data_IF_709403391640
#
_entry.id   IF_709403391640
#
_cell.length_a   1.000
_cell.length_b   1.000
_cell.length_c   1.000
_cell.angle_alpha   90.00
_cell.angle_beta   90.00
_cell.angle_gamma   90.00
#
_symmetry.space_group_name_H-M   'P 1'
#
loop_
_entity.id
_entity.type
_entity.pdbx_description
1 polymer ?
#
# COMPACT_ATOMS: atom_id res chain seq x y z
N UNK A 1 8.06 9.33 -9.03
CA UNK A 1 9.18 9.60 -9.68
C UNK A 1 10.72 8.78 -9.17
N UNK A 2 10.89 9.14 -7.97
CA UNK A 2 12.01 8.20 -7.39
C UNK A 2 12.40 6.62 -7.89
N UNK A 3 11.11 6.18 -7.60
CA UNK A 3 11.43 4.44 -8.17
C UNK A 3 11.51 4.63 -9.78
N UNK A 4 10.99 5.26 -10.91
CA UNK A 4 11.28 4.82 -12.06
C UNK A 4 13.07 5.43 -11.93
N UNK A 5 13.27 7.14 -11.53
CA UNK A 5 14.40 7.09 -11.51
C UNK A 5 15.68 6.46 -10.92
N UNK A 6 15.14 5.72 -10.37
CA UNK A 6 16.08 4.57 -9.44
C UNK A 6 16.24 3.32 -10.19
N UNK A 7 15.56 3.07 -10.61
CA UNK A 7 15.53 1.53 -11.11
C UNK A 7 15.55 2.00 -12.81
N UNK A 8 15.93 3.19 -13.44
CA UNK A 8 16.78 3.02 -14.38
C UNK A 8 18.05 3.44 -14.34
N UNK A 9 18.80 4.19 -13.48
CA UNK A 9 19.94 4.37 -12.96
C UNK A 9 20.76 3.06 -12.19
N UNK A 10 19.96 2.20 -11.73
CA UNK A 10 20.58 1.08 -11.20
C UNK A 10 20.28 0.07 -11.81
N UNK A 11 19.86 -0.27 -12.82
CA UNK A 11 19.34 -1.20 -13.84
C UNK A 11 20.55 -2.05 -14.27
N UNK A 12 21.12 -1.30 -14.40
CA UNK A 12 22.90 -2.68 -15.29
C UNK A 12 23.35 -2.92 -13.92
N UNK A 13 23.04 -2.97 -12.62
CA UNK A 13 23.15 -3.58 -11.44
C UNK A 13 22.62 -4.48 -10.51
N UNK A 14 21.65 -4.81 -11.00
CA UNK A 14 20.16 -5.39 -10.75
C UNK A 14 20.96 -6.84 -10.78
N UNK A 15 20.63 -7.40 -9.95
CA UNK A 15 20.63 -9.11 -9.73
C UNK A 15 19.79 -9.57 -10.79
N UNK A 16 20.08 -10.76 -12.07
CA UNK A 16 18.79 -10.95 -12.18
C UNK A 16 17.75 -11.70 -12.19
N UNK A 17 17.37 -11.74 -10.79
CA UNK A 17 15.99 -11.86 -10.35
C UNK A 17 16.12 -11.52 -8.82
N UNK A 18 16.96 -10.28 -8.75
CA UNK A 18 16.23 -9.18 -8.23
C UNK A 18 14.38 -8.83 -7.63
N UNK A 19 14.11 -8.55 -6.71
CA UNK A 19 12.91 -7.84 -6.82
C UNK A 19 12.68 -6.54 -6.02
N UNK A 20 11.94 -5.85 -6.81
CA UNK A 20 11.74 -4.10 -6.15
C UNK A 20 10.22 -4.21 -5.28
N UNK A 21 10.77 -4.13 -4.77
CA UNK A 21 9.41 -3.21 -3.48
C UNK A 21 8.83 -2.43 -3.17
N UNK A 22 7.76 -1.20 -3.43
CA UNK A 22 7.32 -0.16 -3.07
C UNK A 22 6.10 -0.46 -2.12
N UNK A 23 6.21 0.70 -0.75
CA UNK A 23 4.84 1.13 0.08
C UNK A 23 4.06 1.92 -0.32
N UNK A 24 3.27 1.26 -0.93
CA UNK A 24 1.61 2.27 -1.51
C UNK A 24 0.90 2.23 -0.44
N UNK A 25 -0.44 2.43 -1.15
CA UNK A 25 -1.78 2.79 0.23
C UNK A 25 -3.16 1.85 -0.52
N UNK A 26 -3.88 1.11 0.28
CA UNK A 26 -4.85 0.85 -0.14
C UNK A 26 -5.90 1.46 -0.59
N UNK A 27 -5.57 2.85 -0.41
CA UNK A 27 -7.13 4.11 -0.29
C UNK A 27 -6.72 4.48 -1.59
N UNK A 28 -6.05 4.28 -2.91
CA UNK A 28 -6.01 5.07 -3.72
C UNK A 28 -7.04 5.67 -4.64
N UNK A 29 -8.30 5.00 -4.48
CA UNK A 29 -9.69 5.55 -4.71
C UNK A 29 -10.74 5.92 -4.13
N UNK A 30 -10.39 5.74 -2.62
CA UNK A 30 -11.53 6.07 -1.41
C UNK A 30 -11.00 7.46 -1.36
N UNK A 31 -11.72 8.33 -1.24
CA UNK A 31 -11.70 9.95 -1.19
C UNK A 31 -11.55 10.09 0.48
N UNK A 32 -10.42 10.76 1.00
CA UNK A 32 -10.78 11.02 2.40
C UNK A 32 -10.67 12.64 2.49
N UNK A 33 -10.70 13.65 3.26
CA UNK A 33 -10.73 15.02 3.19
C UNK A 33 -9.08 15.42 3.40
N UNK A 34 -8.87 16.57 3.20
CA UNK A 34 -7.08 16.34 3.22
C UNK A 34 -6.29 15.76 2.21
N UNK A 35 -6.57 14.53 1.57
CA UNK A 35 -5.93 13.51 1.09
C UNK A 35 -5.51 13.25 -0.40
N UNK A 36 -6.06 14.65 -1.28
CA UNK A 36 -6.82 14.40 -2.44
C UNK A 36 -4.82 14.86 -3.15
N UNK A 37 -3.80 15.17 -2.54
CA UNK A 37 -2.57 15.36 -3.10
C UNK A 37 -1.71 14.27 -3.28
N UNK A 38 -1.87 12.97 -1.76
CA UNK A 38 -0.96 11.66 -1.80
C UNK A 38 -1.78 10.69 -2.64
N UNK A 39 -3.42 10.16 -2.39
CA UNK A 39 -3.82 9.39 -3.14
C UNK A 39 -3.48 9.15 -4.96
N UNK A 40 -3.78 10.24 -5.24
CA UNK A 40 -3.22 10.39 -6.75
C UNK A 40 -1.93 10.04 -7.19
N UNK A 41 -1.00 10.40 -6.17
CA UNK A 41 0.98 10.21 -6.41
C UNK A 41 0.75 8.64 -6.13
N UNK A 42 0.28 8.02 -5.11
CA UNK A 42 0.35 6.67 -5.09
C UNK A 42 -0.42 5.82 -6.04
N UNK A 43 -1.42 6.75 -6.56
CA UNK A 43 -2.08 5.73 -7.73
C UNK A 43 -1.24 5.65 -8.73
N UNK A 44 -0.52 6.56 -9.09
CA UNK A 44 0.62 7.30 -10.26
C UNK A 44 1.85 5.87 -9.81
N UNK A 45 2.35 5.75 -8.59
CA UNK A 45 3.39 4.67 -8.12
C UNK A 45 3.16 3.41 -8.78
N UNK A 46 1.40 2.82 -8.47
CA UNK A 46 0.99 1.66 -8.12
C UNK A 46 0.94 1.53 -10.11
N UNK A 47 0.45 3.26 -11.22
CA UNK A 47 0.32 2.05 -12.18
C UNK A 47 1.75 2.20 -13.21
N UNK A 48 2.70 2.71 -12.17
CA UNK A 48 4.26 2.96 -13.07
C UNK A 48 4.61 0.90 -12.60
N UNK A 49 4.07 0.39 -11.84
CA UNK A 49 5.05 -0.57 -11.38
C UNK A 49 4.71 -1.67 -12.53
N UNK A 50 3.78 -1.68 -13.18
CA UNK A 50 3.23 -2.61 -14.37
C UNK A 50 4.14 -2.34 -15.76
N UNK A 51 4.65 -0.77 -15.80
CA UNK A 51 5.19 -0.67 -16.57
C UNK A 51 6.99 -0.73 -16.19
N UNK A 52 7.20 -0.64 -15.30
CA UNK A 52 8.40 -1.23 -14.89
C UNK A 52 9.37 -2.27 -15.04
N UNK A 53 8.06 -3.28 -14.64
CA UNK A 53 7.87 -4.81 -14.73
C UNK A 53 7.86 -5.16 -16.30
N UNK A 54 7.60 -4.29 -17.21
CA UNK A 54 7.27 -4.73 -18.57
C UNK A 54 8.55 -4.48 -19.03
N UNK A 55 9.14 -3.34 -18.73
CA UNK A 55 10.65 -2.61 -19.48
C UNK A 55 11.67 -3.48 -19.35
N UNK A 56 11.70 -4.38 -17.83
CA UNK A 56 12.54 -4.95 -16.97
C UNK A 56 12.95 -6.35 -17.81
N UNK A 57 10.93 -6.61 -18.07
CA UNK A 57 11.08 -7.94 -18.40
C UNK A 57 12.04 -8.85 -20.54
N UNK A 58 12.30 -7.59 -20.72
CA UNK A 58 13.53 -7.56 -21.71
C UNK A 58 14.67 -8.14 -21.73
N UNK A 59 15.11 -7.37 -20.30
CA UNK A 59 16.53 -7.20 -20.13
C UNK A 59 16.56 -8.28 -18.45
N UNK A 60 15.57 -8.80 -17.75
CA UNK A 60 16.04 -9.51 -17.13
C UNK A 60 14.79 -10.27 -16.28
N UNK A 61 14.67 -10.97 -15.02
CA UNK A 61 14.07 -11.60 -14.59
C UNK A 61 13.32 -10.72 -13.10
N UNK A 62 13.95 -9.26 -12.92
CA UNK A 62 13.59 -8.79 -11.84
C UNK A 62 12.30 -8.41 -11.87
N UNK A 63 11.37 -8.39 -10.70
CA UNK A 63 10.31 -8.02 -10.00
C UNK A 63 9.75 -6.98 -9.84
N UNK A 64 8.80 -6.14 -10.17
CA UNK A 64 8.25 -5.06 -9.15
C UNK A 64 6.89 -5.41 -9.01
N UNK A 65 6.87 -5.28 -7.44
CA UNK A 65 5.47 -5.15 -7.00
C UNK A 65 5.68 -3.96 -5.65
N UNK A 66 4.09 -3.95 -5.28
CA UNK A 66 3.72 -2.64 -4.52
C UNK A 66 3.26 -3.62 -3.29
N UNK A 67 3.24 -3.27 -1.86
CA UNK A 67 2.47 -3.69 -0.67
C UNK A 67 1.51 -2.09 -0.72
N UNK A 68 -0.14 -2.47 -0.94
CA UNK A 68 -0.99 -1.52 -0.75
C UNK A 68 -1.62 -1.24 0.81
N UNK A 69 -0.76 -0.92 1.60
CA UNK A 69 -0.94 -0.75 3.08
C UNK A 69 -2.28 0.08 3.38
N UNK A 70 -3.21 -0.31 4.70
CA UNK A 70 -4.13 0.82 5.07
C UNK A 70 -3.61 1.08 5.71
N UNK A 71 -4.33 2.21 7.15
CA UNK A 71 -3.60 3.07 7.40
C UNK A 71 -2.62 2.61 8.73
N UNK A 72 -1.91 3.53 9.13
CA UNK A 72 -0.81 2.91 10.02
C UNK A 72 -0.47 4.20 11.09
N UNK A 73 -0.07 3.67 12.06
CA UNK A 73 0.33 4.68 13.02
C UNK A 73 1.77 5.02 13.08
N UNK A 74 2.12 6.01 12.30
CA UNK A 74 3.74 6.10 12.23
C UNK A 74 3.57 7.67 12.59
N UNK A 75 5.13 8.26 12.40
CA UNK A 75 5.74 9.32 13.39
C UNK A 75 5.12 10.33 11.73
N UNK A 76 5.40 10.07 10.34
CA UNK A 76 5.10 10.58 9.31
C UNK A 76 3.57 10.86 9.17
N UNK A 77 2.56 10.10 9.39
CA UNK A 77 1.19 10.22 9.59
C UNK A 77 1.00 11.01 10.08
N UNK A 78 1.54 11.23 11.39
CA UNK A 78 0.89 12.33 12.36
C UNK A 78 1.12 13.68 12.42
N UNK A 79 2.01 14.09 10.99
CA UNK A 79 1.97 15.27 10.58
C UNK A 79 1.04 15.94 9.73
N UNK A 80 -0.09 14.80 9.40
CA UNK A 80 -1.38 15.02 8.23
C UNK A 80 -2.40 15.91 9.32
N UNK A 81 -3.01 16.50 8.85
CA UNK A 81 -4.38 17.30 9.43
C UNK A 81 -5.39 16.21 9.09
N UNK A 82 -5.96 15.71 10.40
CA UNK A 82 -7.53 14.94 10.45
C UNK A 82 -7.01 13.27 10.29
N UNK A 83 -5.73 13.26 10.29
CA UNK A 83 -5.24 11.79 10.20
C UNK A 83 -5.59 10.69 11.33
N UNK A 84 -5.58 11.49 12.63
CA UNK A 84 -5.85 10.39 14.09
C UNK A 84 -7.14 9.99 13.57
N UNK A 85 -8.19 10.60 13.43
CA UNK A 85 -9.63 11.03 13.08
C UNK A 85 -9.87 9.49 11.80
N UNK A 86 -9.09 10.02 11.25
CA UNK A 86 -9.01 8.65 10.25
C UNK A 86 -8.51 7.57 10.09
N UNK A 87 -7.96 7.44 11.39
CA UNK A 87 -7.42 6.22 11.52
C UNK A 87 -7.78 5.29 11.71
N UNK A 88 -8.82 6.48 13.55
CA UNK A 88 -9.55 5.40 13.97
C UNK A 88 -11.19 5.35 13.59
N UNK A 89 -11.35 6.04 12.65
CA UNK A 89 -12.32 5.04 11.27
C UNK A 89 -11.71 4.27 10.72
N UNK A 90 -10.67 4.09 10.21
CA UNK A 90 -10.10 2.82 9.77
C UNK A 90 -10.04 1.68 10.39
N UNK A 91 -9.61 1.95 11.41
CA UNK A 91 -9.22 0.75 12.29
C UNK A 91 -10.45 -0.01 13.07
N UNK A 92 -11.76 0.83 12.67
CA UNK A 92 -13.26 0.26 12.80
C UNK A 92 -13.45 -0.66 12.20
N UNK A 93 -13.75 0.14 10.61
CA UNK A 93 -13.72 -0.30 9.35
C UNK A 93 -13.00 -2.21 9.03
N UNK A 94 -11.69 -2.00 9.84
CA UNK A 94 -10.89 -3.42 9.49
C UNK A 94 -12.09 -4.83 10.15
N UNK A 95 -11.94 -5.67 9.69
CA UNK A 95 -12.85 -6.94 9.52
C UNK A 95 -12.36 -7.48 11.31
N UNK A 96 -11.40 -7.11 11.68
CA UNK A 96 -10.58 -7.65 13.27
C UNK A 96 -10.78 -6.54 14.06
N UNK A 97 -11.46 -5.27 13.55
CA UNK A 97 -11.27 -4.40 14.78
C UNK A 97 -10.33 -3.73 15.42
N UNK A 98 -9.07 -4.07 14.58
CA UNK A 98 -7.83 -3.39 15.15
C UNK A 98 -6.79 -3.04 13.95
N UNK A 99 -6.53 -2.13 13.88
CA UNK A 99 -5.44 -1.81 12.74
C UNK A 99 -4.06 -2.15 12.36
N UNK A 100 -3.93 -2.39 11.19
CA UNK A 100 -2.60 -3.16 10.79
C UNK A 100 -1.27 -2.16 11.79
N UNK A 101 -0.61 -2.83 12.11
CA UNK A 101 1.12 -2.52 12.46
C UNK A 101 2.19 -2.57 11.39
N UNK A 102 3.02 -1.72 11.47
CA UNK A 102 4.40 -1.49 10.94
C UNK A 102 5.27 -2.92 10.20
N UNK A 103 4.96 -4.03 11.07
CA UNK A 103 5.66 -5.67 11.41
C UNK A 103 4.73 -6.16 10.28
N UNK A 104 3.66 -6.57 10.79
CA UNK A 104 2.78 -7.05 9.14
C UNK A 104 2.75 -6.52 8.09
N UNK A 105 3.47 -5.08 7.65
CA UNK A 105 3.46 -4.46 6.82
C UNK A 105 5.08 -4.94 6.04
N UNK A 106 5.68 -4.71 6.91
CA UNK A 106 7.12 -5.37 6.84
C UNK A 106 7.32 -6.94 6.57
N UNK A 107 6.57 -7.73 7.00
CA UNK A 107 6.17 -9.02 6.87
C UNK A 107 6.15 -9.53 5.29
N UNK A 108 5.04 -8.55 4.84
CA UNK A 108 4.31 -8.59 3.59
C UNK A 108 5.68 -7.96 2.51
N UNK A 109 6.31 -6.92 2.76
CA UNK A 109 7.75 -6.83 2.07
C UNK A 109 8.75 -7.58 1.86
N UNK A 110 9.01 -8.41 3.04
CA UNK A 110 10.22 -9.54 3.30
C UNK A 110 9.72 -10.83 2.12
N UNK A 111 8.42 -11.07 2.17
CA UNK A 111 7.29 -11.83 1.36
C UNK A 111 7.98 -11.42 0.09
N UNK A 112 7.45 -10.70 -0.63
CA UNK A 112 7.47 -10.37 -1.79
C UNK A 112 8.94 -10.12 -2.21
N UNK A 113 10.10 -9.56 -1.08
CA UNK A 113 11.86 -9.66 -2.11
C UNK A 113 12.22 -11.12 -1.98
N UNK A 114 11.55 -12.15 -1.46
CA UNK A 114 11.48 -13.18 -1.48
C UNK A 114 11.53 -14.21 -2.27
N UNK A 115 12.18 -15.50 -2.61
CA UNK A 115 11.50 -16.59 -3.83
C UNK A 115 10.33 -17.14 -3.95
N UNK A 116 10.13 -17.19 -2.79
CA UNK A 116 8.92 -17.59 -1.93
C UNK A 116 7.85 -16.86 -3.07
N UNK A 117 7.74 -15.40 -3.65
CA UNK A 117 6.91 -14.65 -4.23
C UNK A 117 7.37 -15.02 -5.87
N UNK A 118 8.21 -15.68 -6.35
CA UNK A 118 8.67 -15.72 -7.41
C UNK A 118 7.73 -15.59 -8.75
N UNK A 119 6.24 -15.86 -8.54
CA UNK A 119 5.22 -16.12 -9.30
C UNK A 119 4.37 -14.49 -9.15
N UNK A 120 4.97 -13.71 -8.68
CA UNK A 120 4.05 -12.55 -8.49
C UNK A 120 5.07 -11.74 -8.91
N UNK A 121 4.44 -11.07 -10.01
CA UNK A 121 5.59 -9.74 -10.58
C UNK A 121 4.08 -8.56 -11.01
N UNK A 122 4.46 -7.36 -11.10
CA UNK A 122 3.81 -6.24 -11.25
C UNK A 122 2.60 -6.42 -10.51
N UNK A 123 2.31 -6.71 -9.57
CA UNK A 123 1.15 -6.66 -8.27
C UNK A 123 0.97 -6.19 -7.59
N UNK A 124 -0.09 -5.26 -7.21
CA UNK A 124 -0.37 -4.24 -5.67
C UNK A 124 -1.07 -5.08 -4.99
N UNK A 125 -0.37 -5.55 -3.68
CA UNK A 125 -0.89 -6.58 -2.72
C UNK A 125 -1.40 -5.99 -1.88
N UNK A 126 -3.43 -5.55 -1.78
CA UNK A 126 -4.00 -4.90 -0.73
C UNK A 126 -3.57 -5.86 0.83
N UNK A 127 -3.17 -5.25 1.01
CA UNK A 127 -2.77 -5.41 2.95
C UNK A 127 -3.45 -4.00 4.14
N UNK A 128 -5.26 -4.30 4.68
CA UNK A 128 -5.75 -3.30 5.23
C UNK A 128 -6.56 -4.51 5.82
N UNK A 129 -6.48 -5.20 6.47
CA UNK A 129 -7.72 -6.14 7.07
C UNK A 129 -8.58 -6.20 6.76
N UNK A 130 -9.16 -5.69 5.65
CA UNK A 130 -10.03 -6.15 4.70
C UNK A 130 -11.20 -4.52 4.57
N UNK A 131 -10.52 -3.82 5.64
CA UNK A 131 -11.05 -2.30 5.96
C UNK A 131 -12.09 -1.85 4.07
N UNK A 132 -11.07 -2.12 3.09
CA UNK A 132 -11.55 -1.57 1.77
C UNK A 132 -12.53 -2.27 1.21
N UNK A 133 -12.98 -3.56 1.54
CA UNK A 133 -13.90 -4.40 1.55
C UNK A 133 -14.86 -4.62 2.21
N UNK A 134 -15.18 -3.90 3.57
CA UNK A 134 -15.98 -3.48 4.57
C UNK A 134 -17.08 -2.73 4.30
N UNK A 135 -17.90 -2.84 3.43
CA UNK A 135 -18.62 -2.27 3.05
C UNK A 135 -19.77 -1.48 3.78
N UNK A 136 -20.32 -2.25 4.91
CA UNK A 136 -21.03 -2.20 6.33
C UNK A 136 -20.98 -3.00 7.54
N UNK A 137 -21.32 -1.98 8.55
CA UNK A 137 -21.13 -2.27 9.75
C UNK A 137 -21.98 -1.85 10.63
N UNK A 138 -22.42 -2.59 11.33
CA UNK A 138 -23.72 -2.80 12.51
C UNK A 138 -23.03 -1.59 13.34
N UNK A 139 -21.71 -1.99 14.00
CA UNK A 139 -21.36 -1.70 15.29
C UNK A 139 -20.77 -0.24 14.96
N UNK A 140 -20.81 0.36 13.91
CA UNK A 140 -20.26 1.88 13.60
C UNK A 140 -21.59 2.24 13.49
N UNK A 141 -22.43 2.30 12.48
CA UNK A 141 -24.03 2.38 12.90
C UNK A 141 -24.70 2.82 14.14
N UNK A 142 -24.27 1.52 15.05
CA UNK A 142 -24.60 1.98 16.53
C UNK A 142 -24.45 2.89 17.30
N UNK A 143 -22.65 3.15 16.76
CA UNK A 143 -21.97 4.21 18.06
C UNK A 143 -22.65 5.77 17.14
N UNK A 144 -23.04 5.89 15.92
CA UNK A 144 -23.50 7.19 15.53
C UNK A 144 -24.59 7.46 16.26
N UNK A 145 -25.88 6.12 16.36
CA UNK A 145 -27.22 6.61 16.62
C UNK A 145 -27.13 7.11 18.32
N UNK A 146 -25.77 6.48 18.93
CA UNK A 146 -25.66 7.15 20.71
C UNK A 146 -24.91 8.38 20.47
N UNK A 147 -24.73 8.97 19.75
CA UNK A 147 -24.16 10.63 19.71
C UNK A 147 -24.90 11.38 19.87
N UNK A 148 -26.25 11.20 18.91
CA UNK A 148 -28.08 12.02 19.07
C UNK A 148 -28.66 11.53 20.39
#
# INVERSE_FOLDING_TARGET
>A
YSLIRLSDAFKDLFHPKASVVTVSISTTRMAAENYGYMAPAKAALDSSICFLAKSFSSLSKVRFNSVNAGLLKTSASAGIPGYVDSYLHAEELTLRKKALTTQEVANCVVFLLDECSSGINAQGIVLDAGMSVNYFDKDIVKQSKKSD
#
